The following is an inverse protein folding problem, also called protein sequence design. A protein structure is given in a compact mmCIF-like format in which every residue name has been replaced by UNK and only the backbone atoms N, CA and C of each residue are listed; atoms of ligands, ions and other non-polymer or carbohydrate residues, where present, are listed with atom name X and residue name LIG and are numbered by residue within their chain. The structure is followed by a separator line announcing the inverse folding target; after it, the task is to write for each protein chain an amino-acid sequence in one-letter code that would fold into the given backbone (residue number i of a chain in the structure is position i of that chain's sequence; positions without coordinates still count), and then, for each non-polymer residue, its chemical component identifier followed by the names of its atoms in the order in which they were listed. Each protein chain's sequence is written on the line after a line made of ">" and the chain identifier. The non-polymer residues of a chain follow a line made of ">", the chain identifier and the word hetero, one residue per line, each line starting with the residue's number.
data_IF_702035265592
#
_entry.id   IF_702035265592
#
_cell.length_a   1.000
_cell.length_b   1.000
_cell.length_c   1.000
_cell.angle_alpha   90.00
_cell.angle_beta   90.00
_cell.angle_gamma   90.00
#
_symmetry.space_group_name_H-M   'P 1'
#
loop_
_entity.id
_entity.type
_entity.pdbx_description
1 polymer ?
#
# COMPACT_ATOMS: atom_id res chain seq x y z
N UNK A 1 -25.43 -2.92 -6.58
CA UNK A 1 -24.56 -4.29 -6.77
C UNK A 1 -23.82 -5.21 -6.39
N UNK A 2 -23.57 -6.14 -5.84
CA UNK A 2 -23.18 -6.60 -4.70
C UNK A 2 -21.93 -7.31 -5.39
N UNK A 3 -21.62 -7.08 -6.89
CA UNK A 3 -20.36 -7.09 -8.23
C UNK A 3 -20.04 -6.62 -8.14
N UNK A 4 -18.13 -5.85 -7.71
CA UNK A 4 -18.02 -4.66 -8.03
C UNK A 4 -16.34 -4.67 -8.86
N UNK A 5 -16.01 -4.61 -10.04
CA UNK A 5 -15.13 -4.51 -10.53
C UNK A 5 -14.25 -3.74 -9.59
N UNK A 6 -12.81 -3.72 -9.80
CA UNK A 6 -11.81 -2.84 -8.92
C UNK A 6 -10.80 -2.76 -10.01
N UNK A 7 -10.85 -1.00 -10.40
CA UNK A 7 -10.01 -0.92 -11.49
C UNK A 7 -8.67 -0.62 -11.31
N UNK A 8 -7.72 -1.54 -11.87
CA UNK A 8 -6.12 -1.11 -11.80
C UNK A 8 -5.53 0.09 -12.22
N UNK A 9 -6.43 0.55 -13.32
CA UNK A 9 -5.98 2.06 -14.02
C UNK A 9 -7.28 3.28 -13.79
N UNK A 10 -7.39 3.17 -12.84
CA UNK A 10 -8.36 4.56 -12.44
C UNK A 10 -8.19 5.73 -13.11
N UNK A 11 -9.63 6.01 -14.28
CA UNK A 11 -9.54 7.58 -14.44
C UNK A 11 -9.61 9.18 -13.65
N UNK A 12 -10.79 8.33 -12.64
CA UNK A 12 -11.11 9.70 -11.74
C UNK A 12 -9.86 10.02 -10.50
N UNK A 13 -10.00 11.15 -10.05
CA UNK A 13 -8.67 11.85 -9.52
C UNK A 13 -8.66 11.19 -7.92
N UNK A 14 -7.66 11.12 -7.72
CA UNK A 14 -7.24 10.31 -6.66
C UNK A 14 -6.96 11.45 -5.29
N UNK A 15 -7.31 10.52 -4.41
CA UNK A 15 -6.62 11.40 -2.79
C UNK A 15 -4.88 12.00 -2.70
N UNK A 16 -4.53 13.32 -3.01
CA UNK A 16 -3.09 13.07 -2.90
C UNK A 16 -2.66 12.91 -1.63
N UNK A 17 -1.32 12.56 -0.82
CA UNK A 17 -0.96 12.47 0.20
C UNK A 17 0.72 12.45 0.65
N UNK A 18 0.85 12.33 1.44
CA UNK A 18 2.46 12.39 1.81
C UNK A 18 2.49 11.71 3.13
N UNK A 19 3.78 10.60 3.35
CA UNK A 19 3.84 10.60 4.74
C UNK A 19 4.09 11.21 5.81
N UNK A 20 3.10 10.46 7.12
CA UNK A 20 3.21 11.58 8.48
C UNK A 20 5.15 11.87 8.57
N UNK A 21 5.42 12.93 8.88
CA UNK A 21 7.20 12.80 9.33
C UNK A 21 7.78 12.18 10.19
N UNK A 22 6.81 11.07 11.02
CA UNK A 22 7.30 10.58 11.76
C UNK A 22 7.57 9.31 11.57
N UNK A 23 6.72 9.06 10.14
CA UNK A 23 7.19 7.70 9.79
C UNK A 23 8.54 8.03 8.45
N UNK A 24 8.35 9.02 8.16
CA UNK A 24 9.51 9.22 6.87
C UNK A 24 11.03 8.80 7.64
N UNK A 25 12.00 7.68 6.26
CA UNK A 25 12.88 7.62 7.12
C UNK A 25 14.20 8.50 5.44
N UNK A 26 13.56 8.44 4.65
CA UNK A 26 14.40 9.24 3.89
C UNK A 26 13.73 9.54 2.36
N UNK A 27 14.01 10.23 1.27
CA UNK A 27 13.58 10.57 0.52
C UNK A 27 12.43 11.39 0.84
N UNK A 28 11.41 11.97 -0.52
CA UNK A 28 10.06 12.72 -0.49
C UNK A 28 8.55 11.87 -1.44
N UNK A 29 8.77 10.96 -0.63
CA UNK A 29 7.71 10.44 -1.42
C UNK A 29 6.21 11.35 -1.33
N UNK A 30 5.39 10.60 -2.40
CA UNK A 30 3.89 11.29 -2.75
C UNK A 30 3.18 10.23 -3.06
N UNK A 31 1.96 9.73 -2.28
CA UNK A 31 0.94 9.17 -2.83
C UNK A 31 -0.33 9.45 -2.88
N UNK A 32 -1.03 8.48 -4.15
CA UNK A 32 -2.19 8.53 -4.40
C UNK A 32 -2.81 7.55 -4.39
N UNK A 33 -4.07 8.10 -3.54
CA UNK A 33 -5.18 7.16 -3.40
C UNK A 33 -6.69 6.63 -4.54
N UNK A 34 -7.02 5.99 -4.85
CA UNK A 34 -8.05 5.94 -5.77
C UNK A 34 -9.24 4.64 -4.88
N UNK A 35 -9.52 5.56 -3.95
CA UNK A 35 -10.06 4.24 -3.20
C UNK A 35 -11.62 3.73 -3.97
N UNK A 36 -12.26 2.34 -4.08
CA UNK A 36 -13.18 2.29 -5.26
C UNK A 36 -13.88 1.50 -4.49
N UNK A 37 -14.15 0.87 -2.81
CA UNK A 37 -14.98 -0.07 -2.42
C UNK A 37 -14.77 0.12 -1.12
N UNK A 38 -15.97 -0.08 -0.48
CA UNK A 38 -15.71 -0.23 1.09
C UNK A 38 -16.78 -0.71 1.61
N UNK A 39 -16.85 -1.94 2.87
CA UNK A 39 -17.74 -3.08 2.97
C UNK A 39 -17.60 -3.20 4.42
N UNK A 40 -18.77 -4.07 4.79
CA UNK A 40 -18.78 -4.51 6.19
C UNK A 40 -18.57 -3.04 7.13
N UNK A 41 -19.43 -2.37 7.04
CA UNK A 41 -19.20 -1.07 7.83
C UNK A 41 -18.30 -0.01 8.22
N UNK A 42 -17.51 0.12 6.58
CA UNK A 42 -16.36 0.70 6.62
C UNK A 42 -15.05 -0.26 7.20
N UNK A 43 -15.15 -1.55 7.12
CA UNK A 43 -13.94 -2.50 8.04
C UNK A 43 -13.18 -2.50 7.16
N UNK A 44 -13.46 -2.92 5.96
CA UNK A 44 -12.92 -3.48 4.49
C UNK A 44 -12.71 -2.66 3.19
N UNK A 45 -11.44 -2.12 3.14
CA UNK A 45 -11.41 -0.87 1.89
C UNK A 45 -11.03 -1.41 1.11
N UNK A 46 -11.23 -0.91 -0.38
CA UNK A 46 -10.54 -1.86 -1.19
C UNK A 46 -10.07 -0.91 -2.31
N UNK A 47 -8.86 -0.92 -3.11
CA UNK A 47 -8.84 0.42 -4.07
C UNK A 47 -7.20 0.43 -4.60
N UNK A 48 -6.72 1.44 -5.29
CA UNK A 48 -5.62 1.10 -5.91
C UNK A 48 -4.85 2.53 -5.08
N UNK A 49 -3.79 2.44 -5.13
CA UNK A 49 -2.46 3.28 -4.22
C UNK A 49 -1.34 3.19 -5.03
N UNK A 50 -0.86 4.04 -5.26
CA UNK A 50 0.56 4.64 -5.49
C UNK A 50 1.77 5.23 -4.89
N UNK A 51 3.22 5.14 -4.79
CA UNK A 51 3.72 5.88 -4.41
C UNK A 51 5.16 6.10 -5.03
N UNK A 52 5.62 7.34 -5.02
CA UNK A 52 6.85 7.32 -5.47
C UNK A 52 8.33 7.00 -4.63
N UNK A 53 9.57 7.31 -5.20
CA UNK A 53 10.41 6.14 -4.02
C UNK A 53 10.48 6.96 -3.07
N UNK A 54 10.62 6.16 -1.97
CA UNK A 54 11.38 6.93 -0.69
C UNK A 54 11.01 6.01 0.24
N UNK A 55 11.41 5.85 1.58
CA UNK A 55 11.56 4.89 2.54
C UNK A 55 10.84 5.42 3.65
N UNK A 56 9.92 4.26 4.36
CA UNK A 56 9.03 5.18 5.28
C UNK A 56 8.56 3.69 6.07
N UNK A 57 8.31 4.19 7.75
CA UNK A 57 8.57 2.85 8.69
C UNK A 57 6.55 2.63 8.43
N UNK A 58 6.35 1.03 8.21
CA UNK A 58 5.16 0.53 8.14
C UNK A 58 4.81 0.61 9.69
N UNK A 59 3.93 0.58 10.25
CA UNK A 59 3.13 0.08 11.56
C UNK A 59 1.76 -0.56 11.19
N UNK A 60 1.36 -1.38 11.35
CA UNK A 60 0.05 -2.15 10.93
C UNK A 60 -0.98 -1.82 11.81
N UNK A 61 -0.36 -1.99 13.03
CA UNK A 61 -1.16 -2.04 13.91
C UNK A 61 -2.72 -3.13 14.05
N UNK A 62 -3.72 -2.93 14.73
CA UNK A 62 -4.74 -3.86 14.25
C UNK A 62 -5.00 -4.17 13.03
N UNK A 63 -4.90 -2.96 11.44
CA UNK A 63 -5.03 -3.16 10.63
C UNK A 63 -4.12 -4.60 9.65
N UNK A 64 -4.94 -5.14 9.23
CA UNK A 64 -4.73 -6.75 7.68
C UNK A 64 -4.82 -5.56 6.79
N UNK A 65 -3.65 -5.85 5.95
CA UNK A 65 -3.51 -5.43 4.37
C UNK A 65 -3.33 -6.72 3.08
N UNK A 66 -3.93 -6.44 2.20
CA UNK A 66 -3.66 -7.62 1.10
C UNK A 66 -3.17 -6.55 0.24
N UNK A 67 -1.39 -6.70 -0.34
CA UNK A 67 -1.33 -6.13 -1.53
C UNK A 67 -1.19 -6.71 -2.66
N UNK A 68 -1.46 -6.51 -3.87
CA UNK A 68 -1.17 -6.81 -5.13
C UNK A 68 0.07 -5.79 -6.12
N UNK A 69 1.08 -6.18 -6.67
CA UNK A 69 1.76 -4.86 -7.55
C UNK A 69 1.39 -5.27 -8.12
N UNK A 70 0.65 -3.84 -8.78
CA UNK A 70 0.42 -3.72 -10.75
C UNK A 70 1.62 -3.47 -11.31
N UNK A 71 2.55 -2.09 -10.95
CA UNK A 71 3.54 -2.06 -11.64
C UNK A 71 4.80 -1.38 -10.15
N UNK A 72 6.05 -1.07 -11.10
CA UNK A 72 6.85 -0.80 -9.79
C UNK A 72 7.53 -1.90 -9.33
N UNK A 73 8.49 -1.55 -7.82
CA UNK A 73 9.29 -2.25 -6.98
C UNK A 73 9.22 -1.38 -6.15
N UNK A 74 8.83 -2.57 -5.14
CA UNK A 74 9.45 -2.18 -3.81
C UNK A 74 9.83 -3.12 -2.93
N UNK A 75 10.42 -2.81 -1.94
CA UNK A 75 11.43 -3.56 -1.45
C UNK A 75 10.99 -3.36 0.53
N UNK A 76 10.43 -4.61 1.08
CA UNK A 76 9.76 -4.39 2.65
C UNK A 76 10.85 -5.47 3.68
N UNK A 77 11.36 -4.66 4.48
CA UNK A 77 12.28 -5.18 5.42
C UNK A 77 11.43 -5.36 6.50
N UNK A 78 11.00 -6.35 6.92
CA UNK A 78 10.41 -6.53 8.19
C UNK A 78 11.24 -6.22 9.73
N UNK A 79 10.73 -6.00 10.92
CA UNK A 79 12.17 -5.68 12.60
C UNK A 79 12.98 -6.69 12.33
N UNK A 80 12.57 -7.68 12.15
CA UNK A 80 13.55 -9.06 11.94
C UNK A 80 13.62 -9.79 11.36
N UNK A 81 13.44 -9.59 10.38
CA UNK A 81 13.73 -10.17 9.12
C UNK A 81 14.66 -9.33 7.81
N UNK A 82 15.11 -10.34 7.37
CA UNK A 82 15.58 -9.96 5.69
C UNK A 82 14.41 -9.19 4.51
N UNK A 83 15.67 -8.16 3.70
CA UNK A 83 15.07 -7.36 2.30
C UNK A 83 14.27 -8.20 1.94
N UNK A 84 13.00 -7.99 1.73
CA UNK A 84 11.91 -8.88 0.64
C UNK A 84 11.49 -8.05 -0.35
N UNK A 85 11.78 -7.86 -1.79
CA UNK A 85 11.72 -7.43 -2.96
C UNK A 85 10.64 -7.65 -3.90
N UNK A 86 9.39 -6.86 -3.61
CA UNK A 86 8.50 -7.49 -4.77
C UNK A 86 7.68 -6.41 -5.73
N UNK A 87 7.84 -6.87 -6.98
CA UNK A 87 7.70 -6.65 -8.37
C UNK A 87 6.25 -6.60 -9.06
N UNK A 88 5.74 -6.59 -10.27
CA UNK A 88 4.32 -6.89 -10.45
C UNK A 88 4.13 -8.00 -10.92
N UNK A 89 2.92 -8.23 -10.79
CA UNK A 89 2.68 -9.70 -10.65
C UNK A 89 2.47 -10.37 -9.15
N UNK A 90 3.59 -9.82 -8.07
CA UNK A 90 3.47 -10.13 -6.85
C UNK A 90 2.66 -9.71 -6.01
N UNK A 91 2.07 -10.57 -4.66
CA UNK A 91 1.00 -10.43 -4.09
C UNK A 91 1.99 -10.68 -2.45
N UNK A 92 1.38 -10.27 -1.43
CA UNK A 92 1.86 -10.41 -0.25
C UNK A 92 0.92 -9.89 0.75
N UNK A 93 0.97 -10.15 2.07
CA UNK A 93 -0.16 -9.85 3.24
C UNK A 93 0.75 -9.08 4.24
N UNK A 94 0.38 -7.72 4.72
CA UNK A 94 0.94 -7.33 5.87
C UNK A 94 -0.18 -7.61 7.42
N UNK A 95 0.12 -8.79 8.34
CA UNK A 95 -0.82 -9.38 9.29
C UNK A 95 -0.91 -7.73 10.03
N UNK A 96 -2.07 -7.80 11.22
CA UNK A 96 -2.38 -6.94 12.20
C UNK A 96 -0.58 -7.18 13.00
N UNK A 97 -0.14 -5.92 13.91
CA UNK A 97 1.04 -6.31 14.30
C UNK A 97 2.39 -6.15 12.99
N UNK A 98 1.90 -5.78 12.26
CA UNK A 98 3.34 -5.94 11.02
C UNK A 98 3.88 -5.07 11.46
N UNK A 99 5.52 -4.58 11.56
CA UNK A 99 5.94 -3.40 11.33
C UNK A 99 7.81 -3.52 11.02
N UNK A 100 7.84 -2.65 9.62
CA UNK A 100 8.79 -2.58 9.07
C UNK A 100 9.45 -1.02 8.73
N UNK A 101 10.24 -1.63 6.96
CA UNK A 101 10.58 -0.80 6.36
C UNK A 101 9.54 -0.95 5.03
N UNK A 102 8.94 0.59 4.71
CA UNK A 102 8.47 0.22 3.33
C UNK A 102 9.42 1.13 2.16
N UNK A 103 10.16 0.54 1.41
CA UNK A 103 11.11 1.49 0.79
C UNK A 103 10.59 1.17 -1.23
N UNK A 104 9.84 1.95 -1.87
CA UNK A 104 9.95 2.41 -2.93
C UNK A 104 10.91 2.86 -3.62
N UNK A 105 11.22 1.81 -4.06
CA UNK A 105 12.56 1.56 -5.36
C UNK A 105 11.81 2.27 -6.90
N UNK A 106 11.08 1.77 -7.03
CA UNK A 106 10.35 2.45 -8.62
C UNK A 106 9.01 2.76 -7.98
N UNK A 107 8.33 4.20 -8.27
CA UNK A 107 7.11 4.36 -8.23
C UNK A 107 6.37 3.04 -8.84
N UNK A 108 5.15 2.38 -7.50
CA UNK A 108 4.81 1.51 -7.12
C UNK A 108 3.54 1.94 -6.93
N UNK A 109 2.55 0.69 -7.79
CA UNK A 109 1.40 0.98 -7.75
C UNK A 109 1.20 0.00 -7.24
N UNK A 110 -0.48 -0.52 -6.95
CA UNK A 110 -0.63 -1.60 -5.64
C UNK A 110 -1.89 -1.49 -5.89
N UNK A 111 -3.00 -2.70 -6.37
CA UNK A 111 -4.06 -2.57 -5.50
C UNK A 111 -4.39 -3.23 -4.08
N UNK A 112 -4.75 -2.72 -3.16
CA UNK A 112 -4.97 -2.41 -1.76
C UNK A 112 -6.48 -3.46 -1.25
N UNK A 113 -6.22 -3.71 -0.06
CA UNK A 113 -7.34 -4.47 0.86
C UNK A 113 -6.83 -4.57 2.19
N UNK A 114 -7.62 -3.41 2.75
CA UNK A 114 -7.19 -3.03 4.12
C UNK A 114 -8.64 -3.70 5.23
N UNK A 115 -8.05 -4.25 5.95
CA UNK A 115 -9.24 -4.71 7.15
C UNK A 115 -8.77 -4.38 8.60
N UNK A 116 -9.67 -3.22 9.07
CA UNK A 116 -9.57 -2.77 10.32
C UNK A 116 -10.33 -3.93 11.42
#
# INVERSE_FOLDING_TARGET
>A
MLLKLIDPNPTFASKESAPMPERLIAGAPHYKTWAQDVAKGELVHTGVWEATPGETRSIKGETFEFCHIISGIVEITPDRGDPITFRAGDSFVMKPGFTGVWKTVETVRKIYVTVS
#
